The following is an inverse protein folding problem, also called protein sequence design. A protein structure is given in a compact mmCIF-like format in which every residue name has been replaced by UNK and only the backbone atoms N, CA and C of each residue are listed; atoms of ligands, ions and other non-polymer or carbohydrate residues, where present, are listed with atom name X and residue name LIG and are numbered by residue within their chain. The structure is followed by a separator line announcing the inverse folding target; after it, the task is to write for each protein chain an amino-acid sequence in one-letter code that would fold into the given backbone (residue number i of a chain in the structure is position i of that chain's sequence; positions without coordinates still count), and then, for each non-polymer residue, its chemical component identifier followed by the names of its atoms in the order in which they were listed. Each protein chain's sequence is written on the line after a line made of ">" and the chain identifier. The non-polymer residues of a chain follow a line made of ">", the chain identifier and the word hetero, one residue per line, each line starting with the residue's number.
data_IF_743814811354
#
_entry.id   IF_743814811354
#
_cell.length_a   1.000
_cell.length_b   1.000
_cell.length_c   1.000
_cell.angle_alpha   90.00
_cell.angle_beta   90.00
_cell.angle_gamma   90.00
#
_symmetry.space_group_name_H-M   'P 1'
#
loop_
_entity.id
_entity.type
_entity.pdbx_description
1 polymer ?
#
# COMPACT_ATOMS: atom_id res chain seq x y z
N UNK A 1 17.04 -16.97 6.46
CA UNK A 1 16.25 -17.39 5.37
C UNK A 1 14.96 -17.84 5.43
N UNK A 2 14.03 -16.39 5.88
CA UNK A 2 12.59 -16.02 6.25
C UNK A 2 11.79 -17.37 5.12
N UNK A 3 10.70 -18.55 5.51
CA UNK A 3 10.38 -18.93 4.56
C UNK A 3 9.21 -17.78 4.76
N UNK A 4 8.56 -17.60 3.11
CA UNK A 4 7.39 -16.79 2.57
C UNK A 4 6.26 -17.91 2.82
N UNK A 5 5.77 -17.97 3.80
CA UNK A 5 4.18 -18.38 4.18
C UNK A 5 3.61 -18.07 2.92
N UNK A 6 3.39 -19.96 2.23
CA UNK A 6 2.43 -19.99 1.11
C UNK A 6 0.73 -20.13 1.10
N UNK A 7 0.67 -19.28 2.77
CA UNK A 7 -1.10 -19.16 3.16
C UNK A 7 -0.87 -18.37 2.64
N UNK A 8 -2.55 -17.88 1.92
CA UNK A 8 -3.33 -16.88 1.56
C UNK A 8 -3.74 -15.73 2.48
N UNK A 9 -3.60 -14.90 2.70
CA UNK A 9 -4.36 -14.48 3.52
C UNK A 9 -6.01 -14.40 3.66
N UNK A 10 -6.47 -14.92 4.80
CA UNK A 10 -7.84 -14.85 4.96
C UNK A 10 -8.71 -13.33 4.86
N UNK A 11 -8.07 -12.04 5.31
CA UNK A 11 -7.91 -11.08 5.25
C UNK A 11 -8.15 -10.17 4.09
N UNK A 12 -8.80 -8.85 4.46
CA UNK A 12 -9.23 -7.62 3.20
C UNK A 12 -7.79 -6.58 3.31
N UNK A 13 -7.08 -6.57 2.19
CA UNK A 13 -6.17 -5.27 1.89
C UNK A 13 -7.06 -4.29 0.96
N UNK A 14 -6.79 -2.78 1.51
CA UNK A 14 -7.86 -1.89 0.61
C UNK A 14 -6.34 -1.15 0.47
N UNK A 15 -5.92 -0.72 -1.03
CA UNK A 15 -5.09 0.85 -1.44
C UNK A 15 -4.99 1.56 -1.98
N UNK A 16 -5.19 3.12 -1.74
CA UNK A 16 -5.67 4.10 -2.99
C UNK A 16 -4.74 4.99 -2.97
N UNK A 17 -4.77 5.85 -4.21
CA UNK A 17 -3.39 6.50 -4.71
C UNK A 17 -3.41 7.79 -4.21
N UNK A 18 -4.42 8.14 -3.37
CA UNK A 18 -4.28 9.52 -2.75
C UNK A 18 -5.31 10.66 -3.43
N UNK A 19 -5.11 11.44 -3.12
CA UNK A 19 -6.54 12.62 -2.87
C UNK A 19 -7.38 12.67 -2.73
N UNK A 20 -8.76 12.42 -3.05
CA UNK A 20 -10.29 12.62 -2.06
C UNK A 20 -10.08 11.24 -1.00
N UNK A 21 -10.22 11.14 -0.14
CA UNK A 21 -10.29 9.60 0.61
C UNK A 21 -11.87 9.17 1.12
N UNK A 22 -12.64 9.95 0.81
CA UNK A 22 -14.16 10.06 1.15
C UNK A 22 -15.01 8.85 0.46
N UNK A 23 -14.36 8.39 -1.05
CA UNK A 23 -15.27 6.77 -1.32
C UNK A 23 -14.61 6.08 -0.55
N UNK A 24 -13.43 5.97 -0.16
CA UNK A 24 -12.36 4.88 0.32
C UNK A 24 -13.09 4.87 1.80
N UNK A 25 -13.07 5.81 2.74
CA UNK A 25 -13.79 5.68 3.55
C UNK A 25 -15.00 5.01 3.76
N UNK A 26 -16.04 5.72 3.21
CA UNK A 26 -17.15 4.65 2.77
C UNK A 26 -17.54 3.75 2.03
N UNK A 27 -16.35 3.05 1.12
CA UNK A 27 -16.44 1.47 1.01
C UNK A 27 -15.61 0.93 2.09
N UNK A 28 -14.40 1.41 3.14
CA UNK A 28 -14.15 0.38 4.15
C UNK A 28 -15.18 0.39 5.25
N UNK A 29 -16.36 1.39 5.22
CA UNK A 29 -17.54 1.20 6.35
C UNK A 29 -18.87 0.28 5.80
N UNK A 30 -18.87 0.02 4.78
CA UNK A 30 -19.33 -0.79 4.00
C UNK A 30 -18.71 -2.24 4.23
N UNK A 31 -17.50 -2.37 4.12
CA UNK A 31 -16.78 -3.51 3.86
C UNK A 31 -17.06 -4.40 5.63
N UNK A 32 -16.49 -3.18 6.45
CA UNK A 32 -17.05 -4.03 8.18
C UNK A 32 -18.49 -4.59 8.46
N UNK A 33 -18.07 -5.98 9.22
CA UNK A 33 -19.26 -6.56 9.40
C UNK A 33 -19.97 -5.86 10.23
N UNK A 34 -19.76 -4.44 10.82
CA UNK A 34 -21.02 -3.97 11.85
C UNK A 34 -20.04 -2.56 12.24
N UNK A 35 -20.87 -1.48 11.82
CA UNK A 35 -20.46 0.26 11.97
C UNK A 35 -19.51 0.27 13.60
N UNK A 36 -20.19 -0.76 14.58
CA UNK A 36 -19.80 -0.73 15.99
C UNK A 36 -18.20 -1.27 15.89
N UNK A 37 -17.52 -1.95 15.05
CA UNK A 37 -16.61 -2.64 14.57
C UNK A 37 -15.28 -1.54 14.83
N UNK A 38 -14.44 -1.93 16.08
CA UNK A 38 -13.40 -1.07 16.34
C UNK A 38 -12.08 -0.84 15.24
N UNK A 39 -12.42 0.58 14.47
CA UNK A 39 -11.25 0.90 13.73
C UNK A 39 -10.58 1.84 13.94
N UNK A 40 -8.91 1.48 13.82
CA UNK A 40 -7.66 1.80 14.21
C UNK A 40 -6.96 3.07 13.52
N UNK A 41 -6.87 3.80 13.41
CA UNK A 41 -6.47 5.12 12.54
C UNK A 41 -4.97 5.35 12.92
N UNK A 42 -3.59 5.16 11.55
CA UNK A 42 -2.31 5.37 12.27
C UNK A 42 -2.10 6.27 11.56
N UNK A 43 -1.62 7.53 11.60
CA UNK A 43 -1.50 8.80 11.29
C UNK A 43 -0.03 8.83 11.37
N UNK A 44 0.77 7.57 11.63
CA UNK A 44 2.04 7.88 11.83
C UNK A 44 3.12 8.81 10.78
N UNK A 45 2.60 8.74 9.36
CA UNK A 45 3.07 9.16 8.51
C UNK A 45 3.12 10.77 8.10
N UNK A 46 2.15 11.45 8.83
CA UNK A 46 2.24 12.74 8.96
C UNK A 46 3.24 13.65 10.35
N UNK A 47 4.18 13.68 10.00
CA UNK A 47 5.03 13.84 11.36
C UNK A 47 5.05 14.98 11.76
N UNK A 48 4.07 15.83 11.44
CA UNK A 48 4.43 17.28 12.60
C UNK A 48 2.60 17.03 12.35
N UNK A 49 2.12 16.29 11.73
CA UNK A 49 0.19 16.66 12.02
C UNK A 49 -0.07 15.64 12.78
N UNK A 50 0.24 14.44 12.91
CA UNK A 50 -0.47 13.11 13.27
C UNK A 50 -1.78 13.06 14.30
N UNK A 51 -1.63 13.95 15.21
CA UNK A 51 -2.95 13.72 15.95
C UNK A 51 -4.21 14.77 15.18
N UNK A 52 -3.81 15.58 14.29
CA UNK A 52 -4.37 16.08 13.57
C UNK A 52 -5.03 15.55 12.77
N UNK A 53 -4.42 14.61 11.62
CA UNK A 53 -4.88 14.14 10.37
C UNK A 53 -5.85 13.23 11.01
N UNK A 54 -4.83 12.68 12.02
CA UNK A 54 -5.91 11.22 13.63
C UNK A 54 -7.25 11.89 13.02
N UNK A 55 -7.49 12.87 13.72
CA UNK A 55 -8.65 13.78 14.37
C UNK A 55 -9.62 14.08 13.14
N UNK A 56 -9.56 14.35 11.58
CA UNK A 56 -9.77 14.59 10.60
C UNK A 56 -10.54 13.32 10.36
N UNK A 57 -9.52 11.78 10.24
CA UNK A 57 -10.11 10.56 9.84
C UNK A 57 -11.23 10.15 10.73
N UNK A 58 -10.59 10.18 11.95
CA UNK A 58 -11.60 10.07 13.26
C UNK A 58 -12.74 10.48 12.77
N UNK A 59 -12.97 11.72 12.65
CA UNK A 59 -14.38 12.41 12.72
C UNK A 59 -15.22 12.29 11.29
N UNK A 60 -14.74 11.88 10.13
CA UNK A 60 -15.17 11.21 8.94
C UNK A 60 -15.80 9.95 9.28
N UNK A 61 -15.09 9.01 9.56
CA UNK A 61 -15.48 7.44 10.01
C UNK A 61 -16.52 8.21 10.74
N UNK A 62 -16.67 8.41 11.89
CA UNK A 62 -18.21 8.74 12.99
C UNK A 62 -19.18 8.98 12.21
N UNK A 63 -18.90 10.13 11.30
CA UNK A 63 -20.19 10.52 10.60
C UNK A 63 -21.05 9.54 9.24
N UNK A 64 -19.66 8.95 8.76
CA UNK A 64 -20.11 7.57 8.32
C UNK A 64 -20.68 6.75 8.88
N UNK A 65 -20.92 6.77 10.59
CA UNK A 65 -21.61 5.69 11.33
C UNK A 65 -20.43 4.76 11.88
N UNK A 66 -19.55 4.85 11.74
CA UNK A 66 -18.09 4.33 12.62
C UNK A 66 -17.99 4.50 14.04
N UNK A 67 -18.66 4.63 14.84
CA UNK A 67 -18.85 5.46 16.34
C UNK A 67 -17.46 4.96 17.10
N UNK A 68 -17.36 3.65 16.55
CA UNK A 68 -15.76 3.11 17.34
C UNK A 68 -14.95 3.25 16.23
N UNK A 69 -14.47 4.26 15.82
CA UNK A 69 -13.08 5.03 15.00
C UNK A 69 -12.45 5.94 16.16
N UNK A 70 -11.01 5.71 16.48
CA UNK A 70 -10.32 5.96 17.28
C UNK A 70 -8.69 6.25 16.36
N UNK A 71 -8.08 6.97 17.06
CA UNK A 71 -6.60 7.43 16.33
C UNK A 71 -5.68 6.07 17.31
N UNK A 72 -4.69 5.69 16.77
CA UNK A 72 -3.66 4.55 17.30
C UNK A 72 -2.67 5.29 17.18
N UNK A 73 -1.90 5.98 18.02
CA UNK A 73 -1.01 6.86 18.07
C UNK A 73 0.41 5.62 17.90
N UNK A 74 1.51 5.84 17.10
CA UNK A 74 2.69 5.35 17.01
C UNK A 74 3.57 6.51 16.15
N UNK A 75 4.41 6.46 17.26
CA UNK A 75 5.36 7.19 17.01
C UNK A 75 6.85 6.92 18.24
N UNK A 76 7.75 7.94 17.93
CA UNK A 76 9.01 8.32 19.18
C UNK A 76 8.38 7.83 20.61
N UNK A 77 7.06 8.62 20.97
CA UNK A 77 6.67 8.63 22.27
C UNK A 77 5.70 7.62 22.76
N UNK A 78 5.08 7.33 21.61
CA UNK A 78 4.07 6.02 22.02
C UNK A 78 4.53 4.41 20.82
N UNK A 79 5.36 3.98 21.53
CA UNK A 79 5.62 2.37 20.96
C UNK A 79 5.25 1.40 20.26
N UNK A 80 5.30 1.21 18.74
CA UNK A 80 4.16 0.30 18.58
C UNK A 80 4.34 -0.96 19.35
N UNK A 81 5.37 -1.42 20.36
CA UNK A 81 4.88 -2.70 21.18
C UNK A 81 4.55 -2.73 22.16
N UNK A 82 3.98 -0.88 22.69
CA UNK A 82 3.52 -0.79 23.80
C UNK A 82 2.18 -1.61 24.05
N UNK A 83 2.25 -2.39 25.26
CA UNK A 83 0.53 -3.32 25.39
C UNK A 83 -0.67 -2.58 25.07
N UNK A 84 -0.56 -1.67 25.64
CA UNK A 84 -1.60 -0.25 25.31
C UNK A 84 -2.54 -0.63 23.53
N UNK A 85 -0.95 -0.75 23.12
CA UNK A 85 -0.99 -0.59 21.38
C UNK A 85 -1.66 -2.00 20.92
N UNK A 86 -0.75 -2.67 21.42
CA UNK A 86 -0.80 -4.58 20.79
C UNK A 86 -2.03 -4.72 21.06
N UNK A 87 -2.90 -4.27 22.62
CA UNK A 87 -4.21 -4.92 23.04
C UNK A 87 -5.10 -4.11 21.71
N UNK A 88 -4.78 -2.91 21.42
CA UNK A 88 -5.96 -2.57 20.96
C UNK A 88 -5.91 -3.13 19.20
N UNK A 89 -4.66 -3.19 18.54
CA UNK A 89 -4.43 -3.89 17.33
C UNK A 89 -5.04 -5.19 17.38
N UNK A 90 -5.43 -5.88 18.77
CA UNK A 90 -5.75 -7.48 18.85
C UNK A 90 -7.58 -7.27 18.40
N UNK A 91 -7.74 -6.54 18.67
CA UNK A 91 -9.83 -6.28 18.61
C UNK A 91 -9.91 -5.10 17.64
N UNK A 92 -8.86 -4.47 16.75
CA UNK A 92 -9.21 -3.92 15.60
C UNK A 92 -9.98 -4.78 14.27
N UNK A 93 -11.14 -4.23 13.93
CA UNK A 93 -11.79 -4.94 12.90
C UNK A 93 -11.06 -4.04 11.59
N UNK A 94 -10.41 -3.30 11.53
CA UNK A 94 -10.09 -2.36 10.45
C UNK A 94 -8.36 -2.02 11.29
N UNK A 95 -7.55 -2.03 10.44
CA UNK A 95 -6.21 -0.83 10.41
C UNK A 95 -6.12 0.29 9.40
N UNK A 96 -6.30 1.45 9.39
CA UNK A 96 -6.21 2.50 8.37
C UNK A 96 -4.70 3.27 8.84
N UNK A 97 -3.93 2.94 7.62
CA UNK A 97 -2.70 4.20 7.69
C UNK A 97 -2.88 5.13 6.56
N UNK A 98 -2.65 6.31 7.21
CA UNK A 98 -3.30 7.83 6.71
C UNK A 98 -2.19 8.21 5.40
N UNK A 99 -2.08 8.80 4.61
CA UNK A 99 -1.08 9.45 3.64
C UNK A 99 -0.11 10.58 5.08
N UNK A 100 1.26 10.68 3.92
CA UNK A 100 2.47 11.24 4.74
C UNK A 100 3.81 10.65 3.90
N UNK A 101 4.00 10.26 5.07
CA UNK A 101 6.00 9.89 5.15
C UNK A 101 6.06 8.31 4.97
N UNK A 102 5.95 7.66 3.50
CA UNK A 102 6.04 6.15 3.79
C UNK A 102 6.70 5.42 4.84
N UNK A 103 8.59 6.16 5.10
CA UNK A 103 9.43 5.82 5.68
C UNK A 103 8.95 5.34 7.18
N UNK A 104 8.43 6.82 7.22
CA UNK A 104 8.00 6.48 9.03
C UNK A 104 7.18 5.77 9.48
N UNK A 105 5.69 4.96 8.55
CA UNK A 105 5.40 4.24 8.79
C UNK A 105 6.27 3.18 9.26
N UNK A 106 7.37 2.72 8.27
CA UNK A 106 8.47 1.90 7.83
C UNK A 106 8.95 2.06 9.26
N UNK A 107 9.99 2.88 9.79
CA UNK A 107 10.39 3.25 10.91
C UNK A 107 9.80 2.56 12.03
N UNK A 108 8.69 2.76 12.14
CA UNK A 108 7.91 2.86 13.81
C UNK A 108 7.31 1.38 13.83
N UNK A 109 6.90 0.79 12.64
CA UNK A 109 6.17 -0.57 12.76
C UNK A 109 7.18 -2.02 12.31
N UNK A 110 8.38 -1.37 11.36
CA UNK A 110 8.74 -2.90 10.72
C UNK A 110 9.66 -3.47 12.12
N UNK A 111 9.68 -5.08 11.92
CA UNK A 111 10.38 -5.31 12.84
C UNK A 111 9.72 -5.83 14.37
N UNK A 112 8.58 -4.82 14.62
CA UNK A 112 8.11 -5.14 15.47
C UNK A 112 6.97 -5.99 15.73
N UNK A 113 6.28 -6.14 17.16
CA UNK A 113 5.34 -7.20 17.68
C UNK A 113 4.31 -6.35 16.81
N UNK A 114 4.20 -5.48 16.76
CA UNK A 114 2.64 -4.87 16.03
C UNK A 114 2.78 -5.20 14.75
N UNK A 115 3.97 -5.18 14.01
CA UNK A 115 4.00 -6.03 12.29
C UNK A 115 3.74 -7.26 12.12
N UNK A 116 4.03 -8.11 13.14
CA UNK A 116 3.73 -9.40 13.51
C UNK A 116 2.75 -9.76 13.68
N UNK A 117 1.66 -8.87 14.40
CA UNK A 117 0.05 -9.51 14.94
C UNK A 117 -0.36 -8.86 13.76
N UNK A 118 -0.26 -7.68 13.08
CA UNK A 118 -0.69 -7.10 12.12
C UNK A 118 -0.53 -8.17 10.83
N UNK A 119 0.35 -9.06 10.74
CA UNK A 119 0.54 -9.99 9.76
C UNK A 119 -0.34 -11.61 9.89
N UNK A 120 -0.52 -11.58 10.98
CA UNK A 120 -1.29 -12.46 11.76
C UNK A 120 -2.54 -12.65 11.34
N UNK A 121 -3.17 -11.50 12.19
CA UNK A 121 -4.48 -11.64 11.76
C UNK A 121 -4.79 -11.00 10.84
N UNK A 122 -4.42 -10.67 9.66
CA UNK A 122 -4.21 -10.42 8.00
C UNK A 122 -4.40 -11.62 7.49
N UNK A 123 -3.23 -12.52 7.81
CA UNK A 123 -3.53 -13.96 7.29
C UNK A 123 -4.28 -14.69 7.87
N UNK A 124 -5.22 -15.15 9.34
CA UNK A 124 -5.96 -15.51 9.67
C UNK A 124 -7.54 -15.39 9.71
N UNK A 125 -7.86 -13.94 9.85
CA UNK A 125 -9.13 -13.39 9.91
C UNK A 125 -9.41 -12.68 8.59
N UNK A 126 -10.99 -13.78 8.13
CA UNK A 126 -11.26 -13.09 7.22
C UNK A 126 -12.43 -11.69 7.32
N UNK A 127 -12.65 -10.99 9.01
CA UNK A 127 -12.95 -10.12 8.63
C UNK A 127 -12.01 -9.14 9.10
N UNK A 128 -11.13 -9.30 9.04
CA UNK A 128 -10.02 -8.32 9.19
C UNK A 128 -8.98 -7.40 8.28
N UNK A 129 -9.42 -6.25 8.70
CA UNK A 129 -8.83 -5.49 6.99
C UNK A 129 -7.80 -4.62 7.39
N UNK A 130 -7.34 -4.41 6.45
CA UNK A 130 -6.30 -3.01 6.41
C UNK A 130 -6.19 -2.60 5.26
N UNK A 131 -6.07 -1.22 5.64
CA UNK A 131 -6.28 -0.07 4.54
C UNK A 131 -5.51 0.95 4.37
N UNK A 132 -5.36 1.62 3.44
CA UNK A 132 -3.99 2.83 3.61
C UNK A 132 -4.01 3.57 2.18
N UNK A 133 -3.90 4.93 2.51
CA UNK A 133 -3.87 6.21 1.04
C UNK A 133 -2.55 6.59 1.11
N UNK A 134 -2.65 7.14 -0.36
CA UNK A 134 -1.26 7.57 -1.00
C UNK A 134 0.11 7.13 0.12
N UNK A 135 0.61 7.10 1.28
CA UNK A 135 2.04 6.49 1.76
C UNK A 135 1.80 5.71 2.26
N UNK A 136 0.09 5.28 3.24
CA UNK A 136 -0.48 3.80 3.92
C UNK A 136 -0.60 3.12 2.73
N UNK A 137 -0.56 3.27 1.70
CA UNK A 137 -0.80 2.43 0.38
C UNK A 137 0.44 2.02 0.18
N UNK A 138 1.36 2.84 -0.10
CA UNK A 138 3.14 2.16 -0.37
C UNK A 138 3.50 1.48 0.77
N UNK A 139 3.51 1.71 2.11
CA UNK A 139 3.56 1.18 3.05
C UNK A 139 3.30 -0.36 3.55
N UNK A 140 2.06 -0.75 2.32
CA UNK A 140 1.78 -2.39 2.95
C UNK A 140 2.39 -3.56 2.33
N UNK A 141 3.13 -2.68 0.88
CA UNK A 141 3.71 -3.46 0.18
C UNK A 141 5.03 -4.31 0.62
N UNK A 142 5.23 -4.87 -0.10
CA UNK A 142 6.95 -5.64 0.19
C UNK A 142 8.17 -4.50 -0.21
N UNK A 143 7.98 -3.84 -0.91
CA UNK A 143 8.96 -2.67 -1.32
C UNK A 143 7.86 -1.63 -1.68
N UNK A 144 9.04 -0.52 -1.19
CA UNK A 144 8.03 0.80 -1.53
C UNK A 144 9.08 1.69 -2.32
N UNK A 145 8.46 2.36 -3.08
CA UNK A 145 9.16 3.74 -4.22
C UNK A 145 8.98 4.93 -3.03
N UNK A 146 10.15 4.93 -2.29
CA UNK A 146 10.46 6.50 -1.64
C UNK A 146 11.08 8.01 -2.17
N UNK A 147 11.71 7.63 -3.28
CA UNK A 147 12.38 8.53 -3.86
C UNK A 147 12.35 8.15 -5.25
N UNK A 148 12.34 9.40 -6.44
CA UNK A 148 12.16 9.11 -7.39
C UNK A 148 11.24 10.43 -8.18
N UNK A 149 11.67 11.05 -8.93
CA UNK A 149 11.44 12.62 -9.55
C UNK A 149 11.59 12.99 -10.89
N UNK A 150 10.25 12.81 -11.78
CA UNK A 150 10.24 13.46 -12.93
C UNK A 150 11.74 12.82 -13.82
N UNK A 151 11.96 13.27 -15.11
CA UNK A 151 12.98 12.59 -15.63
C UNK A 151 14.25 11.77 -14.94
N UNK A 152 14.54 12.62 -13.95
CA UNK A 152 15.34 11.80 -13.28
C UNK A 152 15.53 10.80 -12.29
N UNK A 153 14.28 10.13 -12.70
CA UNK A 153 14.26 8.86 -11.58
C UNK A 153 14.33 7.79 -12.97
N UNK A 154 14.80 8.35 -14.16
CA UNK A 154 14.99 6.65 -15.29
C UNK A 154 16.50 7.53 -15.51
N UNK A 155 17.53 7.16 -14.47
CA UNK A 155 18.95 7.19 -14.29
C UNK A 155 19.49 6.59 -13.15
N UNK A 156 20.13 5.90 -12.93
CA UNK A 156 21.20 4.90 -12.07
C UNK A 156 21.01 5.79 -10.97
N UNK A 157 20.85 5.49 -9.50
CA UNK A 157 20.19 5.86 -8.25
C UNK A 157 20.04 6.85 -8.50
N UNK A 158 18.72 7.54 -9.38
CA UNK A 158 17.63 8.29 -9.49
C UNK A 158 16.39 7.64 -8.86
N UNK A 159 16.30 7.03 -8.15
CA UNK A 159 14.88 6.12 -7.71
C UNK A 159 15.77 5.65 -6.11
N UNK A 160 15.19 5.49 -5.06
CA UNK A 160 14.86 4.54 -4.07
C UNK A 160 14.11 3.70 -3.48
N UNK A 161 14.36 2.36 -3.06
CA UNK A 161 13.18 1.75 -2.89
C UNK A 161 13.84 1.09 -1.32
N UNK A 162 12.69 0.77 -0.29
CA UNK A 162 13.08 0.50 0.81
C UNK A 162 11.73 -0.23 0.97
N UNK A 163 12.30 -1.52 2.31
CA UNK A 163 11.25 -2.40 2.37
C UNK A 163 10.14 -2.07 3.62
N UNK A 164 8.90 -2.41 3.10
CA UNK A 164 7.31 -1.87 3.37
C UNK A 164 7.28 -3.41 4.60
N UNK A 165 5.74 -2.69 4.86
CA UNK A 165 5.40 -3.89 5.81
C UNK A 165 4.95 -5.32 5.32
N UNK A 166 5.53 -5.17 3.70
CA UNK A 166 5.05 -6.63 3.29
C UNK A 166 3.83 -7.77 3.31
N UNK A 167 2.92 -6.96 3.76
CA UNK A 167 1.62 -7.72 3.35
C UNK A 167 0.89 -8.09 2.07
N UNK A 168 1.76 -7.48 1.05
CA UNK A 168 1.57 -7.52 -0.13
C UNK A 168 2.81 -7.83 -0.70
N UNK A 169 3.11 -9.41 -0.95
CA UNK A 169 4.64 -9.76 -1.33
C UNK A 169 4.54 -9.63 -2.33
N UNK A 170 5.78 -9.68 -2.99
CA UNK A 170 6.12 -9.53 -4.84
C UNK A 170 5.05 -8.22 -5.38
N UNK A 171 5.03 -6.74 -4.54
CA UNK A 171 4.20 -5.66 -5.01
C UNK A 171 4.61 -4.89 -4.64
N UNK A 172 4.80 -4.01 -5.75
CA UNK A 172 5.02 -2.35 -5.71
C UNK A 172 3.73 -1.18 -5.77
N UNK A 173 3.72 -0.87 -4.86
CA UNK A 173 2.42 0.50 -5.17
C UNK A 173 3.03 1.64 -5.28
N UNK A 174 2.90 1.99 -6.21
CA UNK A 174 2.77 3.77 -6.39
C UNK A 174 1.75 4.41 -6.62
N UNK A 175 1.34 5.50 -5.79
CA UNK A 175 0.66 6.21 -5.73
C UNK A 175 0.41 7.88 -6.37
N UNK A 176 -0.64 8.57 -6.30
CA UNK A 176 -0.64 10.29 -7.23
C UNK A 176 0.10 10.00 -8.38
N UNK A 177 -0.34 8.43 -8.77
CA UNK A 177 0.34 7.51 -10.18
C UNK A 177 0.67 8.84 -11.46
N UNK A 178 -0.42 8.81 -12.23
CA UNK A 178 -0.97 9.59 -13.38
C UNK A 178 -0.69 11.26 -12.88
N UNK A 179 -1.25 11.97 -12.01
CA UNK A 179 -1.50 13.45 -11.65
C UNK A 179 0.64 13.82 -11.42
N UNK A 180 1.48 12.53 -10.89
CA UNK A 180 2.93 13.06 -11.12
C UNK A 180 3.81 12.50 -11.81
N UNK A 181 3.67 11.74 -12.86
CA UNK A 181 4.01 11.53 -14.27
C UNK A 181 4.86 10.41 -13.88
N UNK A 182 3.91 9.51 -12.80
CA UNK A 182 5.53 8.68 -12.17
C UNK A 182 5.45 6.97 -13.25
N UNK A 183 5.21 6.55 -13.80
CA UNK A 183 5.37 5.91 -14.64
C UNK A 183 6.83 5.72 -15.05
N UNK A 184 8.30 6.30 -14.85
CA UNK A 184 9.19 6.66 -15.02
C UNK A 184 9.46 5.28 -14.22
N UNK A 185 9.68 6.33 -12.83
CA UNK A 185 9.97 5.45 -11.42
C UNK A 185 9.50 4.25 -11.41
N UNK A 186 8.91 4.17 -11.86
CA UNK A 186 7.76 2.88 -11.39
C UNK A 186 8.42 1.62 -12.20
N UNK A 187 8.66 2.15 -13.36
CA UNK A 187 9.63 1.37 -14.49
C UNK A 187 10.82 0.98 -14.07
N UNK A 188 11.72 2.09 -13.34
CA UNK A 188 13.09 1.78 -13.14
C UNK A 188 12.82 0.94 -11.64
N UNK A 189 11.87 1.03 -11.25
CA UNK A 189 12.06 -0.11 -9.81
C UNK A 189 11.78 -1.40 -10.46
N UNK A 190 10.97 -1.25 -11.02
CA UNK A 190 10.90 -3.23 -11.74
C UNK A 190 11.94 -3.62 -12.43
N UNK A 191 13.15 -2.54 -13.02
CA UNK A 191 14.39 -3.72 -13.64
C UNK A 191 15.16 -3.62 -12.47
N UNK A 192 15.02 -2.82 -11.34
CA UNK A 192 16.05 -3.00 -9.71
C UNK A 192 15.14 -4.56 -9.04
N UNK A 193 14.03 -5.05 -9.37
CA UNK A 193 12.72 -5.47 -8.51
C UNK A 193 12.36 -6.71 -9.77
N UNK A 194 13.15 -7.23 -10.57
CA UNK A 194 11.60 -7.68 -11.68
C UNK A 194 10.75 -8.87 -11.08
N UNK A 195 10.95 -9.30 -10.18
CA UNK A 195 10.00 -10.36 -9.26
C UNK A 195 9.03 -9.60 -8.78
N UNK A 196 8.77 -8.54 -8.37
CA UNK A 196 7.22 -7.57 -7.86
C UNK A 196 6.71 -7.12 -9.23
N UNK A 197 5.24 -7.06 -8.99
CA UNK A 197 4.74 -6.06 -9.64
C UNK A 197 4.50 -4.76 -9.49
N UNK A 198 4.06 -3.92 -10.58
CA UNK A 198 4.15 -2.46 -10.51
C UNK A 198 2.76 -2.01 -10.41
N UNK A 199 2.60 -1.66 -9.05
CA UNK A 199 0.66 -1.04 -9.65
C UNK A 199 0.81 0.32 -9.37
N UNK A 200 0.61 1.40 -10.47
CA UNK A 200 0.47 2.79 -9.94
C UNK A 200 -1.08 3.06 -9.87
N UNK A 201 -1.63 3.72 -8.85
CA UNK A 201 -2.51 4.22 -8.31
C UNK A 201 -3.16 5.70 -8.76
N UNK A 202 -3.63 6.15 -9.61
CA UNK A 202 -4.15 7.52 -9.83
C UNK A 202 -4.44 7.84 -8.53
N UNK A 203 -4.97 9.22 -8.33
CA UNK A 203 -5.56 9.88 -7.17
C UNK A 203 -7.01 9.34 -7.34
N UNK A 204 -7.62 9.10 -5.79
CA UNK A 204 -8.93 8.89 -5.94
C UNK A 204 -9.75 7.59 -6.60
N UNK A 205 -8.32 6.85 -6.76
CA UNK A 205 -8.57 5.47 -7.85
C UNK A 205 -7.56 4.44 -6.81
N UNK A 206 -8.54 3.12 -6.12
CA UNK A 206 -7.73 2.21 -5.68
C UNK A 206 -7.83 0.49 -5.90
N UNK A 207 -7.09 -0.37 -4.99
CA UNK A 207 -7.67 -1.56 -5.41
C UNK A 207 -8.16 -2.47 -3.71
N UNK A 208 -9.16 -3.00 -4.32
CA UNK A 208 -9.60 -3.99 -2.87
C UNK A 208 -8.78 -5.73 -2.95
N UNK A 209 -7.52 -5.68 -2.41
CA UNK A 209 -7.27 -7.24 -2.36
C UNK A 209 -7.83 -7.96 -1.94
N UNK A 210 -8.63 -9.34 -2.51
CA UNK A 210 -9.21 -10.30 -1.35
C UNK A 210 -8.63 -11.55 -1.61
N UNK A 211 -8.67 -12.60 -0.27
CA UNK A 211 -7.52 -13.81 -0.40
C UNK A 211 -6.39 -13.94 -0.69
N UNK A 212 -5.66 -12.76 -0.65
CA UNK A 212 -4.24 -12.13 -1.00
C UNK A 212 -4.03 -12.56 -2.47
N UNK A 213 -4.80 -12.72 -3.53
CA UNK A 213 -4.78 -12.88 -5.11
C UNK A 213 -5.45 -12.24 -6.20
N UNK A 214 -6.78 -12.15 -5.39
CA UNK A 214 -7.22 -10.90 -6.26
C UNK A 214 -7.74 -9.46 -6.09
N UNK A 215 -7.15 -8.67 -6.89
CA UNK A 215 -7.17 -6.98 -6.90
C UNK A 215 -8.73 -6.49 -7.48
N UNK A 216 -9.65 -6.19 -7.28
CA UNK A 216 -10.80 -5.58 -7.82
C UNK A 216 -10.23 -3.42 -7.78
N UNK A 217 -10.32 -3.04 -8.76
CA UNK A 217 -10.37 -1.51 -9.33
C UNK A 217 -11.80 -1.37 -8.68
N UNK A 218 -11.67 0.02 -7.68
CA UNK A 218 -12.66 0.75 -7.51
C UNK A 218 -11.97 2.30 -7.76
N UNK A 219 -13.11 2.96 -8.43
CA UNK A 219 -12.88 5.00 -7.81
C UNK A 219 -13.20 5.15 -9.93
N UNK A 220 -12.43 6.66 -9.75
CA UNK A 220 -13.11 6.87 -11.04
C UNK A 220 -11.71 7.27 -11.91
N UNK A 221 -10.53 7.45 -11.50
CA UNK A 221 -9.27 7.19 -12.61
C UNK A 221 -8.97 5.29 -12.84
N UNK A 222 -7.50 5.64 -13.65
CA UNK A 222 -7.22 4.78 -13.89
C UNK A 222 -5.83 3.97 -13.10
N UNK A 223 -5.89 2.37 -12.86
CA UNK A 223 -4.96 1.73 -12.26
C UNK A 223 -4.02 1.22 -13.35
N UNK A 224 -2.76 1.56 -12.98
CA UNK A 224 -1.16 1.05 -14.22
C UNK A 224 -0.55 0.05 -13.83
N UNK A 225 -0.98 -1.38 -14.24
CA UNK A 225 -0.39 -2.31 -13.55
C UNK A 225 1.28 -2.54 -14.45
N UNK A 226 2.30 -2.79 -13.97
CA UNK A 226 3.42 -2.79 -15.22
C UNK A 226 4.06 -4.09 -14.13
N UNK A 227 4.34 -5.31 -15.24
CA UNK A 227 4.83 -6.64 -15.13
C UNK A 227 5.54 -6.52 -15.73
N UNK A 228 7.05 -6.75 -14.69
CA UNK A 228 8.55 -6.71 -15.13
C UNK A 228 9.46 -8.81 -15.23
N UNK A 229 8.54 -9.31 -15.44
CA UNK A 229 8.76 -11.00 -15.19
C UNK A 229 9.24 -11.15 -16.81
N UNK A 230 8.60 -10.63 -17.71
CA UNK A 230 9.62 -10.81 -18.71
C UNK A 230 10.26 -9.88 -19.66
N UNK A 231 11.07 -9.21 -18.45
CA UNK A 231 11.84 -8.47 -18.85
C UNK A 231 13.34 -8.89 -19.81
N UNK A 232 13.70 -8.71 -20.61
CA UNK A 232 14.82 -8.85 -22.03
C UNK A 232 15.75 -7.80 -21.87
N UNK A 233 16.71 -8.36 -21.33
CA UNK A 233 17.79 -7.28 -21.07
C UNK A 233 17.54 -5.67 -20.03
N UNK A 234 18.08 -5.38 -19.40
CA UNK A 234 18.56 -4.10 -18.96
C UNK A 234 20.04 -3.86 -18.89
N UNK A 235 20.26 -2.15 -18.67
CA UNK A 235 21.52 -2.19 -18.77
C UNK A 235 21.85 -1.35 -17.52
N UNK A 236 20.91 -1.56 -16.59
CA UNK A 236 20.96 -1.46 -14.66
C UNK A 236 22.31 -1.80 -14.70
N UNK A 237 22.65 -3.62 -14.54
CA UNK A 237 24.13 -3.60 -13.78
C UNK A 237 25.36 -3.56 -14.69
N UNK A 238 24.84 -2.61 -15.48
CA UNK A 238 26.35 -2.20 -16.27
C UNK A 238 26.48 -0.52 -16.77
N UNK A 239 25.67 0.20 -16.16
CA UNK A 239 26.16 1.60 -16.33
C UNK A 239 27.06 2.17 -15.17
N UNK A 240 27.24 3.37 -15.07
CA UNK A 240 27.46 3.55 -13.28
C UNK A 240 26.48 4.81 -13.16
N UNK A 241 26.43 5.49 -12.01
CA UNK A 241 25.51 6.12 -11.12
C UNK A 241 25.61 7.82 -12.26
N UNK A 242 23.69 7.86 -12.40
CA UNK A 242 23.71 9.19 -13.12
C UNK A 242 23.50 8.66 -14.81
N UNK A 243 23.90 7.57 -15.04
CA UNK A 243 23.82 7.43 -16.31
C UNK A 243 22.25 6.71 -16.82
N UNK A 244 21.69 7.25 -17.87
CA UNK A 244 20.31 6.72 -18.16
C UNK A 244 20.30 5.06 -18.31
N UNK A 245 19.60 4.71 -17.36
CA UNK A 245 18.95 2.91 -17.64
C UNK A 245 17.97 2.78 -18.65
N UNK A 246 17.65 1.64 -19.31
CA UNK A 246 16.93 0.74 -20.25
C UNK A 246 16.07 -0.49 -19.70
N UNK A 247 15.38 -0.96 -20.50
CA UNK A 247 14.66 -1.88 -19.87
C UNK A 247 13.99 -2.48 -21.24
N UNK A 248 13.48 -3.55 -21.83
CA UNK A 248 12.66 -4.16 -22.72
C UNK A 248 11.52 -5.37 -22.01
N UNK A 249 10.39 -4.93 -22.84
CA UNK A 249 9.45 -5.95 -22.70
C UNK A 249 8.75 -6.13 -21.72
N UNK A 250 8.69 -4.51 -20.65
CA UNK A 250 7.68 -4.37 -19.69
C UNK A 250 5.77 -4.63 -20.41
N UNK A 251 5.60 -5.65 -19.82
CA UNK A 251 4.05 -5.46 -20.03
C UNK A 251 3.33 -4.72 -19.53
N UNK A 252 2.22 -3.59 -20.15
CA UNK A 252 1.41 -2.66 -18.83
C UNK A 252 -0.07 -3.33 -19.32
N UNK A 253 -0.95 -3.27 -18.24
CA UNK A 253 -2.24 -2.94 -18.55
C UNK A 253 -2.63 -1.65 -17.98
N UNK A 254 -4.09 -1.69 -18.51
CA UNK A 254 -4.46 -0.37 -17.60
C UNK A 254 -6.34 -0.74 -17.36
N UNK A 255 -6.59 -0.59 -16.14
CA UNK A 255 -7.55 -0.70 -15.30
C UNK A 255 -8.39 0.12 -14.92
N UNK A 256 -9.59 -0.03 -14.89
CA UNK A 256 -10.74 0.98 -14.44
C UNK A 256 -11.71 0.27 -13.45
N UNK A 257 -12.81 0.96 -12.76
CA UNK A 257 -13.34 0.36 -11.56
C UNK A 257 -13.72 -1.25 -12.32
N UNK A 258 -14.31 -1.67 -11.32
CA UNK A 258 -14.98 -3.34 -11.59
C UNK A 258 -14.12 -4.38 -12.21
N UNK A 259 -12.99 -4.11 -12.83
CA UNK A 259 -12.42 -4.70 -13.60
C UNK A 259 -11.00 -5.60 -12.01
N UNK A 260 -10.47 -6.96 -12.87
CA UNK A 260 -10.08 -7.66 -11.82
C UNK A 260 -8.75 -7.95 -12.33
N UNK A 261 -7.49 -7.76 -11.16
CA UNK A 261 -6.06 -8.47 -11.64
C UNK A 261 -5.82 -9.61 -10.55
N UNK A 262 -5.59 -10.95 -11.11
CA UNK A 262 -5.17 -11.77 -10.63
C UNK A 262 -3.67 -11.63 -9.57
N UNK A 263 -2.91 -11.21 -8.74
CA UNK A 263 -1.61 -10.89 -8.46
C UNK A 263 -0.51 -12.28 -9.09
N UNK A 264 -0.87 -13.38 -8.78
CA UNK A 264 -0.20 -14.86 -9.14
C UNK A 264 -0.03 -14.83 -10.60
N UNK A 265 -1.04 -15.01 -11.26
CA UNK A 265 -1.24 -14.95 -12.67
C UNK A 265 -0.15 -13.54 -13.85
N UNK A 266 -0.87 -12.79 -12.19
CA UNK A 266 -1.07 -11.16 -13.02
C UNK A 266 -1.70 -11.12 -14.18
N UNK A 267 -2.88 -11.71 -14.89
CA UNK A 267 -3.63 -11.53 -15.41
C UNK A 267 -4.65 -10.60 -15.51
N UNK A 268 -5.24 -10.01 -16.24
CA UNK A 268 -6.21 -9.09 -15.95
C UNK A 268 -7.57 -9.63 -16.60
N UNK A 269 -8.58 -10.35 -16.20
CA UNK A 269 -10.10 -11.33 -15.69
C UNK A 269 -10.60 -9.93 -16.47
N UNK A 270 -11.03 -9.81 -18.19
CA UNK A 270 -12.26 -8.94 -18.38
C UNK A 270 -13.42 -9.29 -17.69
N UNK A 271 -14.59 -8.01 -17.29
CA UNK A 271 -15.95 -8.10 -16.83
C UNK A 271 -16.79 -9.03 -17.80
#
# INVERSE_FOLDING_TARGET
>A
MSHLSTAMPLGTLVALGGGDDDALLALLCDLLPSLDTAVEIVATASPHDAQATATAYEKAFRELGCTAARHLPIGEHHPADAPVTLRRLRRAGLVFFSGGDQERITEFIRGTEFQQVLHQRYLSEASFIVAGTSAGAAALTEYMLVDGYGWRALRKGGIRTRAGLGLLPRLLIDQHFVERGRFGRLAHALLAHPMCLGVGLAEETGIIVRGGKQAEVFGDGVVTVVDGRHLRGSNLGRVGQGEPVSGQDLRVHLLVAGQYLDLASREVAAS
#
